data_IF_413989860282
#
_entry.id   IF_413989860282
#
_cell.length_a   1.000
_cell.length_b   1.000
_cell.length_c   1.000
_cell.angle_alpha   90.00
_cell.angle_beta   90.00
_cell.angle_gamma   90.00
#
_symmetry.space_group_name_H-M   'P 1'
#
loop_
_entity.id
_entity.type
_entity.pdbx_description
1 polymer ?
#
# COMPACT_ATOMS: atom_id res chain seq x y z
N UNK A 1 -23.95 -8.62 25.91
CA UNK A 1 -24.70 -8.30 24.92
C UNK A 1 -23.59 -8.59 24.14
N UNK A 2 -23.42 -9.56 22.93
CA UNK A 2 -23.00 -10.41 22.06
C UNK A 2 -23.91 -10.19 20.61
N UNK A 3 -23.83 -9.02 20.30
CA UNK A 3 -24.61 -9.02 18.99
C UNK A 3 -23.26 -8.97 17.62
N UNK A 4 -23.75 -9.81 17.12
CA UNK A 4 -23.31 -11.04 15.67
C UNK A 4 -22.65 -10.15 14.44
N UNK A 5 -21.51 -10.11 14.12
CA UNK A 5 -20.52 -10.15 13.18
C UNK A 5 -21.50 -11.28 11.78
N UNK A 6 -22.27 -11.21 11.69
CA UNK A 6 -23.21 -12.25 10.84
C UNK A 6 -23.91 -11.87 9.06
N UNK A 7 -23.67 -10.41 9.16
CA UNK A 7 -24.42 -9.15 8.66
C UNK A 7 -23.66 -9.15 7.46
N UNK A 8 -22.66 -9.20 7.35
CA UNK A 8 -22.14 -8.62 6.31
C UNK A 8 -20.92 -9.72 4.77
N UNK A 9 -21.87 -11.12 5.40
CA UNK A 9 -21.16 -11.63 4.40
C UNK A 9 -22.20 -12.15 3.05
N UNK A 10 -23.67 -11.56 3.58
CA UNK A 10 -24.66 -11.94 2.37
C UNK A 10 -24.58 -11.18 1.17
N UNK A 11 -24.06 -10.16 0.95
CA UNK A 11 -24.12 -8.73 -0.30
C UNK A 11 -22.99 -8.89 -0.87
N UNK A 12 -21.97 -9.83 -1.11
CA UNK A 12 -20.79 -10.27 -1.35
C UNK A 12 -21.56 -11.02 -2.94
N UNK A 13 -21.58 -10.42 -4.48
CA UNK A 13 -21.58 -10.94 -5.43
C UNK A 13 -20.98 -12.52 -5.44
N UNK A 14 -20.03 -12.56 -5.18
CA UNK A 14 -18.96 -13.57 -5.15
C UNK A 14 -19.73 -14.59 -4.28
N UNK A 15 -20.53 -14.51 -3.02
CA UNK A 15 -21.33 -15.53 -2.39
C UNK A 15 -22.23 -16.47 -2.93
N UNK A 16 -22.98 -15.55 -3.91
CA UNK A 16 -24.12 -15.82 -4.65
C UNK A 16 -23.74 -16.55 -5.85
N UNK A 17 -22.43 -16.29 -6.08
CA UNK A 17 -21.94 -17.08 -7.46
C UNK A 17 -21.86 -18.94 -6.41
N UNK A 18 -20.89 -18.88 -5.49
CA UNK A 18 -20.62 -20.41 -4.57
C UNK A 18 -21.73 -20.84 -4.39
N UNK A 19 -22.69 -20.38 -3.76
CA UNK A 19 -23.97 -21.18 -4.15
C UNK A 19 -24.53 -21.85 -5.39
N UNK A 20 -24.68 -20.98 -6.37
CA UNK A 20 -24.85 -21.80 -7.77
C UNK A 20 -24.23 -22.89 -8.07
N UNK A 21 -22.95 -23.15 -7.44
CA UNK A 21 -21.89 -24.07 -7.88
C UNK A 21 -21.57 -25.20 -6.88
N UNK A 22 -22.54 -24.96 -5.97
CA UNK A 22 -22.62 -26.55 -4.75
C UNK A 22 -21.54 -26.71 -4.26
N UNK A 23 -20.40 -25.51 -4.27
CA UNK A 23 -19.38 -25.46 -3.24
C UNK A 23 -19.77 -25.11 -2.01
N UNK A 24 -19.52 -26.09 -0.38
CA UNK A 24 -19.64 -25.47 0.43
C UNK A 24 -18.91 -24.05 1.00
N UNK A 25 -19.50 -23.02 1.65
CA UNK A 25 -18.72 -21.72 1.34
C UNK A 25 -17.45 -21.71 2.38
N UNK A 26 -16.65 -22.49 3.21
CA UNK A 26 -15.19 -23.06 3.71
C UNK A 26 -14.56 -23.52 2.90
N UNK A 27 -15.03 -24.36 1.75
CA UNK A 27 -14.31 -24.81 0.45
C UNK A 27 -13.77 -23.91 -0.44
N UNK A 28 -14.90 -22.89 -0.38
CA UNK A 28 -14.73 -21.63 -1.71
C UNK A 28 -13.60 -20.58 -0.83
N UNK A 29 -13.84 -20.14 0.49
CA UNK A 29 -12.93 -19.27 0.96
C UNK A 29 -11.60 -19.92 1.03
N UNK A 30 -11.54 -21.18 1.40
CA UNK A 30 -9.72 -22.01 1.24
C UNK A 30 -9.36 -22.34 0.05
N UNK A 31 -10.10 -22.25 -0.88
CA UNK A 31 -9.70 -22.22 -2.53
C UNK A 31 -9.51 -20.74 -2.81
N UNK A 32 -10.07 -19.52 -2.46
CA UNK A 32 -9.61 -18.43 -2.78
C UNK A 32 -8.67 -18.06 -1.88
N UNK A 33 -7.90 -18.29 -0.64
CA UNK A 33 -6.99 -18.21 0.19
C UNK A 33 -5.94 -18.93 -0.47
N UNK A 34 -5.97 -20.30 -1.11
CA UNK A 34 -4.77 -20.74 -2.06
C UNK A 34 -4.43 -19.80 -3.18
N UNK A 35 -5.60 -19.79 -3.77
CA UNK A 35 -5.20 -18.50 -5.03
C UNK A 35 -4.88 -17.00 -4.89
N UNK A 36 -4.60 -16.61 -3.78
CA UNK A 36 -3.98 -15.47 -3.38
C UNK A 36 -4.78 -14.07 -4.19
N UNK A 37 -6.20 -14.32 -3.54
CA UNK A 37 -7.14 -13.34 -3.87
C UNK A 37 -6.73 -12.70 -2.08
N UNK A 38 -6.20 -11.36 -2.23
CA UNK A 38 -5.71 -10.90 -1.30
C UNK A 38 -6.61 -9.73 -1.29
N UNK A 39 -7.67 -9.67 -0.31
CA UNK A 39 -8.64 -7.79 -0.08
C UNK A 39 -7.37 -7.28 0.32
N UNK A 40 -6.70 -6.43 -0.80
CA UNK A 40 -5.97 -5.63 -0.86
C UNK A 40 -5.88 -3.88 -0.72
N UNK A 41 -7.20 -4.14 0.20
CA UNK A 41 -7.68 -2.86 0.77
C UNK A 41 -7.32 -2.46 2.17
N UNK A 42 -6.90 -1.61 2.65
CA UNK A 42 -6.69 -1.64 4.47
C UNK A 42 -7.14 0.47 4.63
N UNK A 43 -8.00 0.57 5.80
CA UNK A 43 -8.54 1.48 6.09
C UNK A 43 -8.24 1.84 7.55
N UNK A 44 -7.38 3.07 7.89
CA UNK A 44 -6.74 2.79 9.11
C UNK A 44 -6.51 4.69 9.61
N UNK A 45 -6.18 5.12 10.62
CA UNK A 45 -5.76 6.26 11.03
C UNK A 45 -4.47 6.15 11.20
N UNK A 46 -3.60 7.43 10.82
CA UNK A 46 -1.91 7.63 10.32
C UNK A 46 -1.96 9.20 10.80
N UNK A 47 -1.20 8.59 12.40
CA UNK A 47 -0.72 10.02 12.53
C UNK A 47 1.10 9.91 12.58
N UNK A 48 1.85 11.01 12.24
CA UNK A 48 2.51 11.19 12.01
C UNK A 48 3.33 12.15 12.92
N UNK A 49 4.72 12.02 13.41
CA UNK A 49 5.22 13.08 14.27
C UNK A 49 6.64 13.29 14.14
N UNK A 50 7.34 15.00 14.25
CA UNK A 50 8.44 15.09 13.82
C UNK A 50 9.25 14.79 15.22
N UNK A 51 10.48 13.60 15.31
CA UNK A 51 11.06 13.73 16.21
C UNK A 51 12.92 13.13 15.84
N UNK A 52 13.88 14.02 16.86
CA UNK A 52 15.04 13.91 16.65
C UNK A 52 15.73 12.25 16.21
N UNK A 53 16.90 12.22 16.20
CA UNK A 53 17.33 10.85 16.02
C UNK A 53 17.44 10.17 17.65
N UNK A 54 17.96 11.17 18.38
CA UNK A 54 18.04 10.79 20.04
C UNK A 54 16.91 10.26 20.42
N UNK A 55 15.78 10.60 19.78
CA UNK A 55 14.47 10.67 20.64
C UNK A 55 13.90 8.93 19.90
N UNK A 56 13.79 8.77 19.08
CA UNK A 56 13.80 7.53 17.76
C UNK A 56 14.82 6.13 18.61
N UNK A 57 15.87 6.81 18.85
CA UNK A 57 16.65 5.76 19.65
C UNK A 57 15.92 5.71 20.90
N UNK A 58 15.66 6.54 21.92
CA UNK A 58 15.46 6.42 22.99
C UNK A 58 13.88 5.36 23.39
N UNK A 59 12.98 6.06 22.17
CA UNK A 59 11.83 5.20 22.22
C UNK A 59 11.77 3.82 21.44
N UNK A 60 13.14 3.96 20.51
CA UNK A 60 13.38 2.22 20.12
C UNK A 60 13.56 1.74 20.90
N UNK A 61 14.25 1.87 21.40
CA UNK A 61 14.88 0.61 23.12
C UNK A 61 13.55 0.76 23.74
N UNK A 62 13.00 1.71 24.35
CA UNK A 62 11.19 1.01 25.08
C UNK A 62 10.45 0.41 24.24
N UNK A 63 10.00 0.82 22.80
CA UNK A 63 9.39 -0.20 21.98
C UNK A 63 9.49 -1.75 21.95
N UNK A 64 11.21 -1.78 22.10
CA UNK A 64 11.86 -3.62 22.31
C UNK A 64 11.09 -4.25 23.40
N UNK A 65 10.67 -3.50 24.25
CA UNK A 65 10.28 -4.06 25.46
C UNK A 65 8.69 -4.24 25.35
N UNK A 66 7.79 -3.77 24.62
CA UNK A 66 7.00 -4.05 24.93
C UNK A 66 6.30 -4.32 23.80
N UNK A 67 6.97 -4.17 22.15
CA UNK A 67 6.34 -4.65 21.36
C UNK A 67 7.02 -5.67 20.24
N UNK A 68 6.48 -6.12 19.27
CA UNK A 68 7.03 -6.93 18.08
C UNK A 68 8.07 -5.81 17.19
N UNK A 69 9.30 -6.36 17.15
CA UNK A 69 9.70 -6.31 16.02
C UNK A 69 8.99 -6.81 14.38
N UNK A 70 9.16 -5.69 13.18
CA UNK A 70 8.54 -6.29 12.17
C UNK A 70 9.15 -7.50 11.77
N UNK A 71 9.23 -8.55 11.11
CA UNK A 71 10.28 -9.29 10.99
C UNK A 71 11.19 -8.83 10.14
N UNK A 72 11.10 -7.92 8.92
CA UNK A 72 12.16 -7.72 8.48
C UNK A 72 13.08 -6.64 8.73
N UNK A 73 12.61 -6.67 10.02
CA UNK A 73 13.74 -5.35 10.56
C UNK A 73 15.17 -6.28 10.83
N UNK A 74 15.89 -5.20 9.96
CA UNK A 74 17.71 -5.89 10.42
C UNK A 74 18.00 -4.94 11.47
N UNK A 75 19.59 -5.04 11.31
CA UNK A 75 19.94 -4.05 12.68
C UNK A 75 19.46 -2.15 12.98
N UNK A 76 19.48 -1.99 11.89
CA UNK A 76 19.09 -0.63 11.30
C UNK A 76 17.54 -0.17 10.31
N UNK A 77 16.88 -1.62 10.52
CA UNK A 77 15.68 -1.37 9.66
C UNK A 77 15.67 -1.76 8.09
N UNK A 78 15.07 -1.63 7.72
CA UNK A 78 15.02 -2.13 6.00
C UNK A 78 14.65 -1.12 5.21
N UNK A 79 15.71 -0.99 3.99
CA UNK A 79 15.23 0.22 2.71
C UNK A 79 14.00 0.39 2.11
N UNK A 80 13.32 1.63 1.91
CA UNK A 80 12.06 1.41 0.96
C UNK A 80 12.41 2.16 0.15
N UNK A 81 12.28 2.19 -1.11
CA UNK A 81 12.33 3.23 -2.40
C UNK A 81 10.65 2.98 -2.96
N UNK A 82 10.95 4.09 -3.46
CA UNK A 82 9.20 4.50 -3.71
C UNK A 82 9.38 5.72 -5.00
N UNK A 83 9.48 5.09 -6.41
CA UNK A 83 8.46 6.40 -7.26
C UNK A 83 7.74 6.67 -7.13
N UNK A 84 7.14 8.23 -7.34
CA UNK A 84 6.07 8.62 -7.39
C UNK A 84 5.48 8.79 -8.60
N UNK A 85 4.87 9.04 -9.08
CA UNK A 85 3.28 9.36 -9.88
C UNK A 85 2.50 10.51 -10.10
N UNK A 86 2.84 11.57 -10.78
CA UNK A 86 1.63 12.34 -10.74
C UNK A 86 1.51 12.86 -12.46
N UNK A 87 0.20 13.85 -11.75
CA UNK A 87 -0.24 14.29 -13.89
C UNK A 87 0.97 15.44 -13.90
N UNK A 88 0.97 15.70 -15.25
CA UNK A 88 1.90 16.81 -15.84
C UNK A 88 1.62 17.62 -15.37
N UNK A 89 0.55 18.53 -14.68
CA UNK A 89 0.26 19.77 -14.22
C UNK A 89 0.33 19.21 -12.41
N UNK A 90 1.10 18.34 -11.94
CA UNK A 90 0.92 18.16 -10.56
C UNK A 90 0.37 18.21 -9.51
N UNK A 91 -1.12 17.81 -10.56
CA UNK A 91 -2.68 17.96 -9.29
C UNK A 91 -2.68 16.96 -8.02
N UNK A 92 -1.67 15.95 -8.04
CA UNK A 92 -1.94 15.23 -6.77
C UNK A 92 -0.98 15.98 -5.32
N UNK A 93 -0.02 16.14 -6.06
CA UNK A 93 0.64 17.36 -5.25
C UNK A 93 -0.07 18.21 -4.87
N UNK A 94 -0.11 19.13 -5.73
CA UNK A 94 -1.35 20.78 -5.30
C UNK A 94 -3.00 20.00 -4.07
N UNK A 95 -3.17 19.03 -4.99
CA UNK A 95 -4.44 18.64 -4.00
C UNK A 95 -3.69 18.33 -2.43
N UNK A 96 -2.54 17.79 -2.31
CA UNK A 96 -1.93 17.62 -1.32
C UNK A 96 -1.96 19.22 -0.35
N UNK A 97 -1.40 19.96 -0.96
CA UNK A 97 -1.03 21.22 -0.74
C UNK A 97 -1.90 22.45 -0.01
N UNK A 98 -3.24 22.20 -1.19
CA UNK A 98 -4.66 22.99 -0.89
C UNK A 98 -5.31 22.20 0.26
N UNK A 99 -5.17 20.98 1.02
CA UNK A 99 -5.79 20.45 1.92
C UNK A 99 -6.71 19.66 1.26
N UNK A 100 -7.30 19.73 -0.07
CA UNK A 100 -8.13 18.98 -0.12
C UNK A 100 -8.94 17.50 0.64
N UNK A 101 -10.01 17.51 0.91
CA UNK A 101 -10.59 16.28 1.11
C UNK A 101 -10.28 14.67 0.79
N UNK A 102 -10.85 14.88 -0.75
CA UNK A 102 -10.61 13.22 -1.45
C UNK A 102 -9.12 14.30 -2.31
N UNK A 103 -8.27 13.33 -2.09
CA UNK A 103 -6.43 13.13 -2.62
C UNK A 103 -6.02 11.64 -2.83
N UNK A 104 -5.44 11.72 -3.69
CA UNK A 104 -4.54 10.24 -4.20
C UNK A 104 -3.28 10.56 -4.18
N UNK A 105 -2.64 9.19 -3.80
CA UNK A 105 -1.14 9.18 -4.04
C UNK A 105 -0.81 7.92 -5.44
N UNK A 106 -0.11 7.88 -5.99
CA UNK A 106 0.22 6.41 -6.79
C UNK A 106 1.42 6.25 -6.74
N UNK A 107 2.07 5.63 -6.36
CA UNK A 107 3.43 4.90 -6.32
C UNK A 107 3.72 3.30 -7.10
N UNK A 108 5.12 3.31 -7.34
CA UNK A 108 5.41 2.33 -6.95
C UNK A 108 6.79 2.18 -6.29
N UNK A 109 6.59 0.66 -5.51
CA UNK A 109 7.89 0.46 -4.37
C UNK A 109 8.20 -0.47 -4.59
N UNK A 110 10.01 -0.56 -4.57
CA UNK A 110 10.62 -2.26 -4.12
C UNK A 110 11.10 -2.22 -2.62
N UNK A 111 11.37 -3.06 -1.98
CA UNK A 111 11.72 -3.10 -0.80
C UNK A 111 13.57 -4.03 -1.19
N UNK A 112 13.63 -4.71 -1.88
CA UNK A 112 14.90 -4.57 -2.26
C UNK A 112 15.14 -4.57 -3.88
N UNK A 113 16.01 -3.87 -4.47
CA UNK A 113 16.51 -3.71 -5.84
C UNK A 113 16.59 -4.30 -6.28
N UNK A 114 17.09 -6.06 -6.05
CA UNK A 114 17.24 -7.32 -6.53
C UNK A 114 15.98 -8.40 -6.60
N UNK A 115 14.90 -7.20 -6.34
CA UNK A 115 13.58 -8.35 -6.48
C UNK A 115 13.06 -7.91 -7.40
N UNK A 116 12.36 -9.59 -7.78
CA UNK A 116 11.95 -9.16 -9.06
C UNK A 116 10.27 -9.14 -9.31
N UNK A 117 10.03 -8.20 -8.40
CA UNK A 117 8.44 -7.84 -7.85
C UNK A 117 8.96 -6.09 -7.86
N UNK A 118 7.35 -5.62 -7.59
CA UNK A 118 7.27 -4.44 -7.39
C UNK A 118 5.63 -4.18 -6.75
N UNK A 119 5.56 -3.13 -5.97
CA UNK A 119 4.27 -2.99 -5.51
C UNK A 119 3.85 -1.95 -6.34
N UNK A 120 2.64 -1.92 -6.91
CA UNK A 120 2.05 -0.45 -6.70
C UNK A 120 0.77 -0.02 -6.38
N UNK A 121 1.04 1.32 -5.34
CA UNK A 121 0.10 1.09 -4.93
C UNK A 121 -0.43 2.67 -4.69
N UNK A 122 -1.84 2.67 -4.34
CA UNK A 122 -2.96 3.73 -4.42
C UNK A 122 -2.99 4.35 -2.97
N UNK A 123 -2.79 5.13 -2.16
CA UNK A 123 -3.69 6.03 -1.06
C UNK A 123 -4.80 6.92 -1.46
N UNK A 124 -5.35 6.98 -1.27
CA UNK A 124 -6.73 7.86 -1.24
C UNK A 124 -6.80 7.95 0.34
N UNK A 125 -7.06 9.68 -0.25
CA UNK A 125 -7.70 10.21 1.46
C UNK A 125 -8.96 10.16 1.23
N UNK A 126 -10.13 10.37 1.99
CA UNK A 126 -11.37 10.55 2.21
C UNK A 126 -11.47 11.30 3.75
N UNK A 127 -12.04 12.54 3.54
CA UNK A 127 -11.98 13.06 4.79
C UNK A 127 -10.66 12.87 5.80
N UNK A 128 -11.12 12.53 7.05
CA UNK A 128 -10.02 11.70 8.25
C UNK A 128 -9.46 10.00 7.76
N UNK A 129 -10.27 9.49 6.96
CA UNK A 129 -10.11 7.88 6.38
C UNK A 129 -9.19 8.20 5.19
N UNK A 130 -8.01 6.78 5.45
CA UNK A 130 -7.40 6.64 4.77
C UNK A 130 -7.73 5.30 4.20
N UNK A 131 -7.61 5.07 2.48
CA UNK A 131 -7.63 3.96 2.20
C UNK A 131 -6.47 3.75 0.77
N UNK A 132 -5.52 2.26 1.66
CA UNK A 132 -4.35 1.43 0.77
C UNK A 132 -5.51 0.40 0.06
N UNK A 133 -4.96 0.90 -1.43
CA UNK A 133 -4.76 -0.16 -2.49
C UNK A 133 -3.24 -1.16 -3.35
N UNK A 134 -3.29 -1.65 -3.21
CA UNK A 134 -1.56 -2.58 -3.47
C UNK A 134 -2.15 -3.59 -4.79
N UNK A 135 -1.14 -3.80 -5.68
CA UNK A 135 -0.64 -4.62 -6.46
C UNK A 135 0.32 -5.20 -6.61
N UNK A 136 1.11 -6.19 -6.84
CA UNK A 136 1.75 -6.80 -7.22
C UNK A 136 1.94 -7.09 -8.88
N UNK A 137 2.87 -6.27 -8.88
CA UNK A 137 3.44 -6.25 -10.44
C UNK A 137 4.65 -6.46 -10.56
N UNK A 138 5.17 -7.38 -11.41
CA UNK A 138 6.46 -8.07 -12.28
C UNK A 138 7.45 -7.09 -12.17
N UNK A 139 8.78 -7.42 -12.09
CA UNK A 139 9.97 -6.35 -12.46
C UNK A 139 9.89 -5.92 -13.94
N UNK A 140 9.73 -6.56 -15.08
CA UNK A 140 9.86 -6.18 -16.22
C UNK A 140 8.76 -5.22 -16.67
N UNK A 141 7.49 -5.22 -15.88
CA UNK A 141 5.90 -4.21 -15.35
C UNK A 141 6.28 -3.21 -14.95
N UNK A 142 6.68 -3.84 -13.96
CA UNK A 142 7.29 -1.83 -13.22
C UNK A 142 8.51 -1.50 -14.01
N UNK A 143 9.36 -1.73 -14.60
CA UNK A 143 10.37 -1.21 -15.77
C UNK A 143 9.63 -0.56 -16.40
N UNK A 144 8.39 -1.41 -17.31
CA UNK A 144 7.25 -0.05 -18.15
C UNK A 144 6.94 1.00 -17.41
N UNK A 145 5.91 0.69 -16.21
CA UNK A 145 5.16 1.59 -15.29
C UNK A 145 6.70 3.11 -15.00
N UNK A 146 7.64 2.88 -15.11
CA UNK A 146 8.62 4.32 -14.97
C UNK A 146 9.09 4.83 -15.99
N UNK A 147 8.64 4.07 -17.45
CA UNK A 147 8.49 4.79 -18.75
C UNK A 147 7.53 5.32 -18.85
N UNK A 148 6.29 5.55 -18.15
CA UNK A 148 5.03 6.00 -18.38
C UNK A 148 4.43 5.26 -19.11
N UNK A 149 5.16 4.11 -19.69
CA UNK A 149 3.98 2.94 -20.19
C UNK A 149 3.34 1.54 -19.53
N UNK A 150 1.52 2.06 -19.28
CA UNK A 150 1.04 1.78 -18.23
C UNK A 150 0.19 0.54 -18.90
N UNK A 151 0.47 0.03 -19.99
CA UNK A 151 -0.16 -0.93 -21.03
C UNK A 151 -0.24 -2.33 -20.15
N UNK A 152 1.04 -2.40 -19.61
CA UNK A 152 1.22 -3.50 -18.89
C UNK A 152 0.17 -4.33 -17.79
N UNK A 153 -0.47 -3.03 -16.79
CA UNK A 153 -1.29 -3.58 -16.49
C UNK A 153 -2.56 -3.99 -16.40
N UNK A 154 -3.39 -4.18 -18.34
CA UNK A 154 -4.40 -5.09 -18.40
C UNK A 154 -3.82 -6.24 -18.15
N UNK A 155 -2.70 -6.89 -18.26
CA UNK A 155 -2.41 -8.07 -17.84
C UNK A 155 -2.96 -8.62 -16.69
N UNK A 156 -3.04 -7.94 -15.87
CA UNK A 156 -3.73 -8.38 -14.30
C UNK A 156 -4.82 -8.69 -14.39
N UNK A 157 -5.53 -9.47 -13.51
CA UNK A 157 -7.17 -9.76 -13.47
C UNK A 157 -7.58 -9.15 -12.76
N UNK A 158 -7.25 -7.80 -12.06
CA UNK A 158 -7.66 -7.51 -10.90
C UNK A 158 -8.19 -5.78 -11.75
N UNK A 159 -9.28 -5.79 -11.18
CA UNK A 159 -10.00 -4.34 -10.77
C UNK A 159 -9.20 -2.86 -10.95
N UNK A 160 -8.25 -2.93 -9.40
CA UNK A 160 -7.24 -1.97 -9.44
C UNK A 160 -6.32 -1.77 -10.40
N UNK A 161 -6.00 -2.82 -11.01
CA UNK A 161 -4.93 -2.90 -12.52
C UNK A 161 -5.82 -1.80 -13.56
N UNK A 162 -6.71 -2.40 -13.81
CA UNK A 162 -7.80 -2.03 -14.57
C UNK A 162 -8.06 -0.31 -14.24
N UNK A 163 -8.49 -0.10 -12.97
CA UNK A 163 -8.54 1.26 -13.10
C UNK A 163 -7.02 2.42 -12.83
N UNK A 164 -6.16 2.05 -12.38
CA UNK A 164 -5.27 2.71 -12.18
C UNK A 164 -4.21 2.61 -13.74
N UNK A 165 -4.32 1.77 -14.84
CA UNK A 165 -4.16 1.84 -16.23
C UNK A 165 -5.45 3.29 -16.56
N UNK A 166 -6.61 3.10 -17.03
CA UNK A 166 -7.45 4.00 -17.46
C UNK A 166 -7.04 5.48 -16.55
N UNK A 167 -7.23 5.73 -15.21
CA UNK A 167 -6.48 6.80 -14.56
C UNK A 167 -5.35 7.28 -14.82
N UNK A 168 -4.41 6.61 -14.75
CA UNK A 168 -2.51 7.23 -15.24
C UNK A 168 -2.80 7.35 -16.49
N UNK A 169 -3.24 6.80 -17.30
CA UNK A 169 -3.35 6.62 -19.11
C UNK A 169 -4.27 8.08 -19.43
N UNK A 170 -5.19 8.02 -18.61
CA UNK A 170 -6.17 9.35 -19.27
C UNK A 170 -5.87 10.48 -18.73
N UNK A 171 -5.37 10.79 -17.51
CA UNK A 171 -4.83 12.09 -16.58
C UNK A 171 -3.07 12.33 -16.92
N UNK A 172 -2.37 11.56 -17.83
CA UNK A 172 -1.38 12.09 -18.09
C UNK A 172 -0.18 11.93 -17.30
N UNK A 173 -0.17 10.40 -16.28
CA UNK A 173 0.47 10.68 -14.88
C UNK A 173 2.06 10.38 -15.87
N UNK A 174 2.99 10.69 -14.46
CA UNK A 174 4.74 10.97 -15.12
C UNK A 174 5.12 10.10 -13.76
N UNK A 175 6.60 9.67 -14.05
CA UNK A 175 7.33 9.34 -12.93
C UNK A 175 6.85 11.00 -12.66
N UNK A 176 7.79 10.85 -11.00
CA UNK A 176 8.25 12.50 -10.77
C UNK A 176 8.64 12.69 -9.68
N UNK A 177 9.13 11.50 -8.52
CA UNK A 177 10.17 11.67 -7.10
C UNK A 177 10.18 10.46 -6.88
N UNK A 178 11.39 10.12 -6.75
CA UNK A 178 11.97 8.76 -6.05
C UNK A 178 12.11 9.64 -4.78
N UNK A 179 11.65 8.33 -3.68
CA UNK A 179 12.00 8.70 -2.12
C UNK A 179 12.53 7.58 -1.72
N UNK A 180 13.58 7.78 -0.95
CA UNK A 180 14.57 6.49 -0.63
C UNK A 180 14.68 6.77 1.23
N UNK A 181 13.73 6.05 1.73
CA UNK A 181 14.26 5.94 3.51
C UNK A 181 14.63 4.66 3.90
N UNK A 182 14.97 4.70 5.13
CA UNK A 182 15.13 3.52 5.92
C UNK A 182 13.83 3.24 7.38
N UNK A 183 13.26 2.46 7.51
CA UNK A 183 11.96 1.68 8.17
C UNK A 183 12.68 0.75 9.48
N UNK A 184 12.45 1.54 10.37
CA UNK A 184 12.45 0.74 11.72
C UNK A 184 10.46 0.45 11.74
N UNK A 185 10.25 -1.07 11.94
CA UNK A 185 8.91 -1.42 12.47
C UNK A 185 8.73 -1.72 13.65
N UNK A 186 7.87 -1.82 14.78
CA UNK A 186 7.08 -2.61 15.59
C UNK A 186 5.48 -2.66 15.48
N UNK A 187 5.03 -3.78 16.08
CA UNK A 187 3.96 -4.11 15.80
C UNK A 187 3.16 -4.65 17.57
N UNK A 188 2.35 -3.97 17.68
CA UNK A 188 1.28 -4.66 18.76
C UNK A 188 1.04 -6.21 19.06
N UNK A 189 0.70 -6.51 20.37
CA UNK A 189 0.80 -7.70 20.23
C UNK A 189 -0.68 -8.13 20.03
N UNK A 190 -1.39 -7.09 20.86
CA UNK A 190 -3.19 -7.06 20.59
C UNK A 190 -4.01 -6.65 20.04
N UNK A 191 -3.20 -5.21 19.19
CA UNK A 191 -4.42 -4.63 18.53
C UNK A 191 -3.60 -4.08 17.23
N UNK A 192 -3.33 -4.69 16.78
CA UNK A 192 -2.39 -4.78 15.24
C UNK A 192 -1.77 -2.94 14.58
N UNK A 193 -1.43 -2.64 16.60
CA UNK A 193 -1.32 -0.72 16.22
C UNK A 193 0.37 -1.05 15.45
N UNK A 194 0.45 -0.45 14.74
CA UNK A 194 1.71 -0.29 14.00
C UNK A 194 2.77 0.91 14.37
N UNK A 195 3.59 0.83 14.80
CA UNK A 195 4.86 2.44 14.91
C UNK A 195 6.07 2.15 14.37
N UNK A 196 6.22 3.26 13.06
CA UNK A 196 7.79 2.69 12.43
C UNK A 196 8.27 4.21 12.44
N UNK A 197 9.58 4.09 12.56
CA UNK A 197 10.12 5.21 12.45
C UNK A 197 11.21 5.11 11.00
N UNK A 198 10.94 6.44 10.26
CA UNK A 198 11.64 6.30 8.95
C UNK A 198 12.29 7.25 9.09
N UNK A 199 14.01 7.14 8.82
CA UNK A 199 14.77 8.29 8.95
C UNK A 199 15.94 8.43 7.31
N UNK A 200 16.85 8.50 7.72
CA UNK A 200 17.42 8.71 6.14
C UNK A 200 17.18 9.13 4.99
N UNK A 201 15.88 9.99 5.15
CA UNK A 201 15.21 9.92 3.89
C UNK A 201 15.83 11.12 2.98
N UNK A 202 15.63 10.46 2.04
CA UNK A 202 16.20 11.49 0.51
C UNK A 202 15.40 11.60 -0.13
N UNK A 203 15.63 12.13 -1.62
CA UNK A 203 14.20 12.26 -2.13
C UNK A 203 14.81 12.84 -3.90
N UNK A 204 14.79 12.26 -5.03
CA UNK A 204 15.04 13.31 -6.10
C UNK A 204 14.14 13.23 -7.15
N UNK A 205 14.60 13.96 -8.01
CA UNK A 205 13.42 14.13 -9.37
C UNK A 205 13.56 12.70 -9.74
N UNK A 206 12.76 12.22 -10.81
CA UNK A 206 12.62 11.10 -11.66
C UNK A 206 12.73 11.88 -13.16
N UNK A 207 13.95 12.44 -13.68
CA UNK A 207 14.03 12.69 -15.02
C UNK A 207 13.59 11.76 -16.19
#
# INVERSE_FOLDING_TARGET
>A
MTQSYESTAESCYDCQAAKMTGISVPDFLQLFVLEGCYLNEVYRQEKKYFMTLFEMKKLSGQLDRVMLQDAHNGANGYNIRSLYFDTINERDYEAKIDGLELRRKIRLRIYDPAADFAMLEMKQKEGSYQKKRSLRVSREDAIELTKGRYHSLLKYADPFAAECYGLMHMECYRPKTIVEYKRKAYIAKENKIRITFDHQIQATESC
#
